data_IF_518934963576
#
_entry.id   IF_518934963576
#
_cell.length_a   1.000
_cell.length_b   1.000
_cell.length_c   1.000
_cell.angle_alpha   90.00
_cell.angle_beta   90.00
_cell.angle_gamma   90.00
#
_symmetry.space_group_name_H-M   'P 1'
#
loop_
_entity.id
_entity.type
_entity.pdbx_description
1 polymer ?
#
# COMPACT_ATOMS: atom_id res chain seq x y z
N UNK A 1 -1.42 23.45 -2.06
CA UNK A 1 -1.10 22.06 -1.88
C UNK A 1 -1.62 21.30 -3.73
N UNK A 2 -0.47 20.34 -4.25
CA UNK A 2 -0.94 19.92 -4.69
C UNK A 2 -2.03 18.40 -4.07
N UNK A 3 -2.75 17.84 -4.87
CA UNK A 3 -3.60 16.48 -4.16
C UNK A 3 -2.65 15.62 -3.50
N UNK A 4 -3.18 15.41 -1.88
CA UNK A 4 -1.75 14.96 -0.98
C UNK A 4 -2.81 13.37 -1.22
N UNK A 5 -1.88 12.40 -0.79
CA UNK A 5 -2.12 10.73 -0.56
C UNK A 5 -1.81 10.54 0.95
N UNK A 6 -0.65 10.31 0.87
CA UNK A 6 -0.01 10.30 2.20
C UNK A 6 0.16 11.22 3.61
N UNK A 7 -0.13 10.96 4.72
CA UNK A 7 0.17 12.08 5.61
C UNK A 7 0.33 10.81 7.07
N UNK A 8 1.32 11.67 7.62
CA UNK A 8 1.71 11.02 8.70
C UNK A 8 2.36 11.90 9.76
N UNK A 9 1.98 11.78 10.91
CA UNK A 9 2.96 12.13 12.09
C UNK A 9 4.15 11.42 13.06
N UNK A 10 4.48 12.93 12.78
CA UNK A 10 6.00 12.28 13.58
C UNK A 10 6.66 13.33 14.53
N UNK A 11 6.59 12.95 15.83
CA UNK A 11 7.96 14.06 16.74
C UNK A 11 7.09 15.33 16.67
N UNK A 12 6.29 15.48 16.95
CA UNK A 12 5.46 17.18 16.42
C UNK A 12 5.47 17.43 15.06
N UNK A 13 5.99 16.68 14.12
CA UNK A 13 5.90 17.28 12.55
C UNK A 13 4.35 16.19 11.89
N UNK A 14 4.18 17.53 10.90
CA UNK A 14 3.78 16.47 9.88
C UNK A 14 4.30 16.16 7.97
N UNK A 15 4.20 15.40 8.24
CA UNK A 15 4.57 14.75 6.61
C UNK A 15 3.75 14.58 5.45
N UNK A 16 3.57 14.94 4.60
CA UNK A 16 2.91 15.02 3.47
C UNK A 16 3.08 14.60 2.02
N UNK A 17 2.46 14.01 1.81
CA UNK A 17 2.98 13.14 -0.10
C UNK A 17 2.02 13.60 -1.10
N UNK A 18 2.45 14.50 -1.56
CA UNK A 18 2.09 14.95 -3.47
C UNK A 18 2.90 14.03 -3.89
N UNK A 19 2.54 14.20 -5.55
CA UNK A 19 3.05 13.35 -6.56
C UNK A 19 4.32 13.28 -6.69
N UNK A 20 4.54 14.47 -6.81
CA UNK A 20 6.21 15.21 -7.36
C UNK A 20 7.24 15.22 -5.86
N UNK A 21 6.30 15.66 -5.25
CA UNK A 21 6.97 16.54 -3.91
C UNK A 21 6.36 15.70 -2.33
N UNK A 22 7.44 15.64 -1.57
CA UNK A 22 7.24 15.61 -0.08
C UNK A 22 7.56 17.09 0.95
N UNK A 23 6.31 17.54 1.61
CA UNK A 23 6.41 18.40 2.38
C UNK A 23 6.60 17.89 3.93
N UNK A 24 7.18 18.70 5.05
CA UNK A 24 7.10 18.98 6.24
C UNK A 24 6.86 19.87 6.93
N UNK A 25 6.21 19.95 7.52
CA UNK A 25 5.30 21.46 8.43
C UNK A 25 5.82 20.38 10.14
N UNK A 26 5.58 22.29 10.72
CA UNK A 26 5.40 21.50 12.49
C UNK A 26 3.35 21.49 12.46
N UNK A 27 3.34 20.83 13.65
CA UNK A 27 2.08 20.51 14.10
C UNK A 27 2.06 21.52 15.41
N UNK A 28 1.05 22.70 14.93
CA UNK A 28 0.24 23.92 16.13
C UNK A 28 -0.37 23.35 17.26
N UNK A 29 0.06 24.14 17.99
CA UNK A 29 -0.86 23.68 19.64
C UNK A 29 -2.32 23.61 19.33
N UNK A 30 -2.96 24.30 18.44
CA UNK A 30 -4.42 24.20 17.63
C UNK A 30 -4.76 22.93 16.72
N UNK A 31 -3.84 22.44 16.29
CA UNK A 31 -3.82 20.89 15.66
C UNK A 31 -3.75 21.73 14.33
N UNK A 32 -3.51 23.04 13.86
CA UNK A 32 -3.24 23.70 12.58
C UNK A 32 -1.52 23.01 11.98
N UNK A 33 -0.87 23.15 10.59
CA UNK A 33 0.16 23.11 10.31
C UNK A 33 1.10 24.22 10.55
N UNK A 34 1.79 24.67 10.37
CA UNK A 34 3.08 25.47 9.93
C UNK A 34 3.18 25.61 8.49
N UNK A 35 4.17 26.24 8.21
CA UNK A 35 4.44 26.88 7.02
C UNK A 35 5.34 25.14 6.14
N UNK A 36 4.63 24.46 5.19
CA UNK A 36 5.48 23.43 4.71
C UNK A 36 6.74 23.78 3.83
N UNK A 37 7.64 22.93 3.58
CA UNK A 37 8.80 22.91 3.47
C UNK A 37 9.31 21.58 2.68
N UNK A 38 9.29 21.96 1.48
CA UNK A 38 9.70 20.56 0.76
C UNK A 38 10.88 19.95 1.15
N UNK A 39 11.08 18.52 0.91
CA UNK A 39 12.38 17.84 1.48
C UNK A 39 12.76 17.49 0.29
N UNK A 40 11.80 16.72 -0.28
CA UNK A 40 11.72 16.28 -1.75
C UNK A 40 10.88 17.02 -2.69
N UNK A 41 11.65 16.84 -3.74
CA UNK A 41 10.98 18.15 -4.85
C UNK A 41 11.33 17.65 -6.25
N UNK A 42 11.60 15.99 -6.12
CA UNK A 42 11.81 15.50 -7.91
C UNK A 42 11.30 13.86 -7.96
N UNK A 43 10.76 13.87 -6.94
CA UNK A 43 9.86 12.49 -7.38
C UNK A 43 9.44 12.14 -8.87
N UNK A 44 9.60 11.14 -9.57
CA UNK A 44 9.26 10.61 -10.60
C UNK A 44 7.25 10.84 -10.88
N UNK A 45 7.27 11.46 -12.28
CA UNK A 45 6.05 11.68 -12.71
C UNK A 45 4.60 10.24 -12.61
N UNK A 46 4.00 10.63 -11.36
CA UNK A 46 2.99 9.59 -11.65
C UNK A 46 2.44 8.74 -12.48
N UNK A 47 2.06 9.34 -13.91
CA UNK A 47 1.48 9.11 -14.85
C UNK A 47 0.00 8.26 -14.78
N UNK A 48 0.16 6.60 -14.74
CA UNK A 48 -1.17 6.00 -14.32
C UNK A 48 -1.23 5.76 -12.52
N UNK A 49 -0.40 6.32 -11.78
CA UNK A 49 0.06 6.27 -10.45
C UNK A 49 0.99 7.35 -9.99
N UNK A 50 0.17 8.04 -9.22
CA UNK A 50 0.31 9.65 -8.92
C UNK A 50 0.25 9.31 -7.53
N UNK A 51 -0.42 8.65 -6.55
CA UNK A 51 -0.38 8.60 -5.42
C UNK A 51 0.57 7.81 -4.20
N UNK A 52 1.10 8.80 -3.42
CA UNK A 52 2.67 8.33 -3.14
C UNK A 52 1.89 8.29 -1.15
N UNK A 53 2.02 7.27 -0.74
CA UNK A 53 2.39 6.63 0.96
C UNK A 53 3.37 6.52 1.10
N UNK A 54 3.61 7.11 2.84
CA UNK A 54 5.04 7.52 3.21
C UNK A 54 4.74 6.86 5.04
N UNK A 55 5.68 6.20 5.39
CA UNK A 55 6.01 5.63 6.18
C UNK A 55 7.33 6.31 7.04
N UNK A 56 7.36 6.19 8.41
CA UNK A 56 9.29 6.07 8.76
C UNK A 56 8.97 4.67 9.76
N UNK A 57 10.26 4.20 9.14
CA UNK A 57 10.82 3.00 9.71
C UNK A 57 11.15 3.12 10.91
N UNK A 58 11.88 1.60 11.59
CA UNK A 58 12.03 1.41 12.75
C UNK A 58 13.35 2.11 12.77
N UNK A 59 14.10 2.18 11.43
CA UNK A 59 15.91 2.98 11.48
C UNK A 59 15.38 4.17 11.13
N UNK A 60 14.61 4.94 11.57
CA UNK A 60 14.53 6.34 11.44
C UNK A 60 14.52 6.78 10.20
N UNK A 61 13.83 6.30 9.36
CA UNK A 61 14.09 6.65 7.63
C UNK A 61 12.62 6.99 7.19
N UNK A 62 12.44 7.51 6.55
CA UNK A 62 11.19 7.79 5.33
C UNK A 62 10.89 7.02 4.28
N UNK A 63 9.90 5.97 4.35
CA UNK A 63 10.01 5.24 2.92
C UNK A 63 8.63 5.93 2.32
N UNK A 64 8.86 5.57 0.85
CA UNK A 64 8.08 6.28 -0.28
C UNK A 64 7.11 5.51 -0.76
N UNK A 65 5.79 4.96 -1.66
CA UNK A 65 5.92 4.38 -2.79
C UNK A 65 5.65 4.97 -3.83
N UNK A 66 6.22 4.64 -4.81
CA UNK A 66 6.31 4.84 -5.97
C UNK A 66 5.39 4.13 -7.15
N UNK A 67 4.63 4.33 -7.08
CA UNK A 67 3.55 3.33 -8.24
C UNK A 67 4.29 3.14 -9.65
N UNK A 68 4.06 2.56 -10.43
CA UNK A 68 4.51 2.17 -11.93
C UNK A 68 3.69 3.14 -12.63
N UNK A 69 4.29 4.01 -13.74
CA UNK A 69 3.61 4.72 -14.68
C UNK A 69 2.30 4.08 -15.51
N UNK A 70 2.20 3.07 -15.41
CA UNK A 70 1.58 2.33 -16.52
C UNK A 70 1.43 0.92 -16.09
N UNK A 71 0.16 0.48 -16.56
CA UNK A 71 -0.51 -0.91 -16.17
C UNK A 71 0.56 -1.81 -16.13
N UNK A 72 1.46 -2.11 -17.13
CA UNK A 72 2.16 -3.67 -17.46
C UNK A 72 3.17 -3.10 -18.56
N UNK A 73 4.03 -2.29 -18.58
CA UNK A 73 5.26 -1.44 -19.00
C UNK A 73 6.95 -2.09 -18.69
N UNK A 74 8.30 -1.87 -19.64
CA UNK A 74 9.16 -1.74 -19.01
C UNK A 74 8.68 0.12 -18.65
N UNK A 75 9.50 0.20 -17.22
CA UNK A 75 9.32 1.81 -16.83
C UNK A 75 10.93 2.17 -17.42
N UNK A 76 10.89 3.36 -17.65
CA UNK A 76 11.95 4.49 -18.17
C UNK A 76 12.73 4.85 -17.52
N UNK A 77 11.63 5.20 -15.99
CA UNK A 77 12.65 5.81 -15.31
C UNK A 77 12.52 4.48 -13.85
N UNK A 78 13.92 4.37 -13.39
CA UNK A 78 13.96 3.63 -12.42
C UNK A 78 13.52 3.85 -10.73
N UNK A 79 13.14 4.46 -10.93
CA UNK A 79 12.42 4.72 -9.36
C UNK A 79 10.71 4.54 -9.49
N UNK A 80 9.65 4.15 -10.71
CA UNK A 80 8.99 3.65 -10.47
C UNK A 80 8.82 2.26 -10.44
N UNK A 81 7.45 1.83 -9.53
CA UNK A 81 7.12 0.13 -9.29
C UNK A 81 8.18 -0.29 -8.21
N UNK A 82 8.25 1.08 -7.51
CA UNK A 82 9.25 1.09 -6.02
C UNK A 82 8.76 1.71 -4.73
N UNK A 83 9.32 0.87 -3.65
CA UNK A 83 9.67 1.49 -2.52
C UNK A 83 10.95 2.25 -2.37
N UNK A 84 10.60 3.72 -2.33
CA UNK A 84 12.02 4.66 -2.01
C UNK A 84 12.20 4.24 -0.70
N UNK A 85 13.29 4.85 0.46
CA UNK A 85 13.80 5.10 1.36
C UNK A 85 14.39 6.35 1.39
N UNK A 86 14.60 7.08 2.43
CA UNK A 86 14.79 8.42 2.02
C UNK A 86 15.13 9.15 3.96
N UNK A 87 16.06 9.73 4.41
CA UNK A 87 16.68 10.39 5.56
C UNK A 87 15.08 11.13 5.65
N UNK A 88 15.05 11.85 6.87
CA UNK A 88 13.97 12.37 7.29
C UNK A 88 14.18 14.22 6.69
N UNK A 89 14.91 14.70 6.41
CA UNK A 89 15.23 15.71 5.96
C UNK A 89 15.11 15.58 4.36
N UNK A 90 14.87 14.44 3.85
CA UNK A 90 15.06 14.19 2.11
C UNK A 90 16.43 14.02 1.38
N UNK A 91 17.41 14.24 1.90
CA UNK A 91 19.12 14.15 1.93
C UNK A 91 19.61 12.98 1.35
N UNK A 92 19.20 11.98 1.39
CA UNK A 92 20.17 10.66 1.25
C UNK A 92 18.54 9.72 0.71
N UNK A 93 18.92 9.47 -0.40
CA UNK A 93 17.31 8.77 -1.10
C UNK A 93 18.52 7.50 -1.78
N UNK A 94 17.29 6.40 -1.60
CA UNK A 94 17.67 4.89 -2.77
C UNK A 94 16.56 4.32 -2.61
N UNK A 95 16.49 3.26 -3.99
CA UNK A 95 15.58 2.57 -3.80
C UNK A 95 15.75 0.89 -2.71
N UNK A 96 14.67 0.92 -1.99
CA UNK A 96 15.03 0.17 -0.96
C UNK A 96 14.44 -1.13 -1.55
N UNK A 97 13.29 -1.32 -2.67
CA UNK A 97 12.41 -2.24 -2.63
C UNK A 97 12.05 -2.10 -4.24
N UNK A 98 11.99 -3.28 -5.31
CA UNK A 98 12.08 -2.51 -6.62
C UNK A 98 11.19 -3.79 -7.20
N UNK A 99 10.29 -3.53 -8.02
CA UNK A 99 9.12 -4.77 -8.81
C UNK A 99 7.96 -4.36 -7.99
N UNK A 100 7.28 -4.17 -6.80
CA UNK A 100 6.05 -3.72 -6.59
C UNK A 100 5.51 -2.93 -7.48
N UNK A 101 4.11 -3.08 -7.80
CA UNK A 101 3.23 -2.29 -9.38
C UNK A 101 2.81 -0.99 -8.56
N UNK A 102 2.33 -1.06 -7.57
CA UNK A 102 1.32 0.58 -7.21
C UNK A 102 1.24 0.01 -5.51
N UNK A 103 1.70 -0.30 -4.31
CA UNK A 103 1.74 -0.94 -3.12
C UNK A 103 1.44 0.30 -2.09
N UNK A 104 0.13 1.35 -2.71
CA UNK A 104 -0.31 1.74 -1.52
C UNK A 104 -0.53 2.02 0.00
N UNK A 105 -0.72 0.03 0.41
CA UNK A 105 -0.84 -0.06 1.66
C UNK A 105 0.76 -0.85 2.21
N UNK A 106 0.88 -0.15 3.13
CA UNK A 106 1.98 -0.76 3.92
C UNK A 106 2.00 -0.15 5.26
N UNK A 107 3.53 -1.16 6.21
CA UNK A 107 3.41 -0.53 7.61
C UNK A 107 4.56 -1.89 7.80
N UNK A 108 4.89 -1.65 9.44
CA UNK A 108 6.02 -2.23 10.20
C UNK A 108 5.10 -3.42 10.86
N UNK A 109 5.34 -4.58 10.93
CA UNK A 109 5.32 -5.06 12.31
C UNK A 109 5.38 -4.71 13.07
N UNK A 110 4.58 -4.80 14.15
CA UNK A 110 4.88 -4.02 15.45
C UNK A 110 6.10 -4.80 16.22
N UNK A 111 6.05 -6.30 16.57
CA UNK A 111 7.39 -7.21 17.19
C UNK A 111 8.13 -7.26 16.34
N UNK A 112 8.37 -7.47 15.15
CA UNK A 112 9.57 -7.74 14.07
C UNK A 112 10.71 -6.91 13.56
N UNK A 113 9.85 -5.20 13.89
CA UNK A 113 10.08 -4.98 12.83
C UNK A 113 10.09 -4.60 11.17
N UNK A 114 9.91 -5.58 10.40
CA UNK A 114 9.46 -6.28 9.08
C UNK A 114 8.69 -5.35 8.65
N UNK A 115 8.82 -4.90 7.21
CA UNK A 115 8.05 -3.91 6.23
C UNK A 115 7.40 -4.82 5.54
N UNK A 116 5.88 -4.68 5.75
CA UNK A 116 4.84 -5.69 4.79
C UNK A 116 4.18 -4.28 3.81
N UNK A 117 3.53 -5.03 3.01
CA UNK A 117 2.53 -4.14 1.83
C UNK A 117 2.50 -5.49 0.99
N UNK A 118 0.90 -4.58 0.81
CA UNK A 118 -0.05 -5.23 -0.03
C UNK A 118 -0.21 -4.39 -1.21
N UNK A 119 0.36 -5.15 -2.54
CA UNK A 119 0.70 -4.48 -3.90
C UNK A 119 -1.13 -4.78 -4.78
N UNK A 120 -0.69 -4.02 -5.36
CA UNK A 120 -1.99 -4.05 -6.74
C UNK A 120 -1.32 -4.97 -7.88
N UNK A 121 -2.14 -6.07 -7.84
CA UNK A 121 -1.77 -6.99 -9.73
C UNK A 121 -2.45 -5.45 -10.76
N UNK A 122 -1.88 -6.01 -11.91
CA UNK A 122 -1.55 -5.37 -12.88
C UNK A 122 -3.15 -6.07 -13.76
N UNK A 123 -3.59 -4.78 -14.32
CA UNK A 123 -4.96 -4.75 -14.87
C UNK A 123 -4.79 -5.79 -16.33
N UNK A 124 -6.03 -6.20 -16.45
CA UNK A 124 -6.34 -6.49 -18.28
C UNK A 124 -6.33 -8.19 -18.55
N UNK A 125 -5.77 -8.93 -17.23
CA UNK A 125 -5.78 -10.32 -17.72
C UNK A 125 -6.64 -10.91 -17.01
N UNK A 126 -7.63 -10.77 -17.13
CA UNK A 126 -8.76 -11.89 -16.47
C UNK A 126 -9.30 -11.04 -15.37
N UNK A 127 -10.72 -11.87 -15.00
CA UNK A 127 -11.27 -11.34 -13.70
C UNK A 127 -10.46 -11.85 -11.90
N UNK A 128 -9.56 -13.14 -12.25
CA UNK A 128 -8.95 -13.74 -11.24
C UNK A 128 -7.58 -13.29 -11.64
N UNK A 129 -7.14 -12.57 -12.18
CA UNK A 129 -5.36 -12.40 -12.27
C UNK A 129 -5.26 -10.97 -12.51
N UNK A 130 -3.53 -10.75 -12.71
CA UNK A 130 -3.04 -11.26 -11.08
C UNK A 130 -3.87 -11.28 -9.72
N UNK A 131 -3.60 -11.83 -8.98
CA UNK A 131 -4.06 -11.84 -7.66
C UNK A 131 -3.41 -10.01 -7.06
N UNK A 132 -4.31 -9.77 -5.78
CA UNK A 132 -3.53 -9.05 -4.85
C UNK A 132 -2.25 -9.53 -4.14
N UNK A 133 -1.19 -9.03 -3.81
CA UNK A 133 -0.38 -9.44 -3.19
C UNK A 133 0.41 -9.15 -1.88
N UNK A 134 0.51 -9.85 -1.08
CA UNK A 134 0.99 -9.53 0.13
C UNK A 134 2.67 -9.77 0.55
N UNK A 135 3.22 -8.69 0.64
CA UNK A 135 5.21 -9.09 0.05
C UNK A 135 5.74 -8.29 1.94
N UNK A 136 6.45 -9.45 2.12
CA UNK A 136 7.58 -9.36 3.06
C UNK A 136 8.85 -7.97 2.01
N UNK A 137 8.62 -6.75 2.53
CA UNK A 137 9.15 -6.12 1.58
C UNK A 137 11.03 -5.71 1.92
N UNK A 138 11.86 -6.35 1.09
CA UNK A 138 13.37 -5.73 2.25
C UNK A 138 14.15 -5.31 1.46
N UNK A 139 15.22 -4.97 1.60
CA UNK A 139 16.65 -4.16 1.02
C UNK A 139 16.73 -5.00 -0.14
N UNK A 140 16.63 -4.13 -1.56
CA UNK A 140 17.23 -4.97 -2.83
C UNK A 140 16.30 -6.22 -3.14
N UNK A 141 15.44 -6.32 -2.20
CA UNK A 141 13.82 -7.19 -3.06
C UNK A 141 13.63 -6.77 -4.78
N UNK A 142 13.25 -7.68 -5.03
CA UNK A 142 13.03 -7.42 -6.74
C UNK A 142 11.35 -8.34 -6.52
N UNK A 143 9.98 -7.94 -6.40
CA UNK A 143 8.98 -8.58 -6.56
C UNK A 143 8.38 -8.56 -7.93
N UNK A 144 9.17 -8.28 -9.40
CA UNK A 144 8.59 -9.10 -10.19
C UNK A 144 7.64 -8.55 -11.18
N UNK A 145 7.29 -7.37 -10.74
CA UNK A 145 6.29 -6.44 -11.67
C UNK A 145 7.75 -5.72 -12.91
N UNK A 146 7.07 -5.79 -14.04
CA UNK A 146 6.14 -6.35 -15.06
C UNK A 146 5.42 -7.57 -15.30
N UNK A 147 6.73 -8.22 -15.59
CA UNK A 147 7.57 -9.34 -16.01
C UNK A 147 6.89 -10.78 -15.45
N UNK A 148 6.81 -10.83 -14.07
CA UNK A 148 6.08 -11.82 -13.25
C UNK A 148 4.78 -11.27 -11.77
N UNK A 149 4.07 -12.08 -12.00
CA UNK A 149 3.19 -11.78 -10.86
C UNK A 149 2.67 -13.59 -9.84
N UNK A 150 2.20 -13.57 -8.86
CA UNK A 150 1.96 -14.87 -7.78
C UNK A 150 3.34 -15.10 -7.38
N UNK A 151 3.23 -16.98 -7.77
CA UNK A 151 4.33 -17.44 -7.40
C UNK A 151 5.28 -17.42 -8.63
N UNK A 152 5.79 -16.24 -8.92
CA UNK A 152 6.99 -16.11 -10.34
C UNK A 152 6.62 -16.47 -11.04
N UNK A 153 5.50 -16.42 -11.67
CA UNK A 153 4.40 -16.80 -12.92
C UNK A 153 4.92 -15.83 -14.07
N UNK A 154 5.62 -16.32 -15.28
CA UNK A 154 5.67 -15.08 -16.08
C UNK A 154 4.76 -14.66 -16.39
N UNK A 155 4.16 -13.28 -16.61
CA UNK A 155 3.36 -12.69 -17.16
C UNK A 155 3.33 -12.82 -19.17
N UNK A 156 2.72 -13.80 -19.78
CA UNK A 156 2.54 -13.99 -20.87
C UNK A 156 1.29 -12.80 -21.86
N UNK A 157 0.95 -12.22 -21.42
CA UNK A 157 0.50 -10.89 -22.03
C UNK A 157 1.41 -9.59 -22.09
N UNK A 158 2.43 -10.02 -21.85
CA UNK A 158 3.65 -9.06 -22.00
C UNK A 158 4.25 -9.23 -23.72
N UNK A 159 4.67 -8.64 -24.46
CA UNK A 159 5.44 -8.71 -25.73
C UNK A 159 6.72 -8.50 -25.61
N UNK A 160 6.83 -7.48 -25.05
CA UNK A 160 8.47 -7.01 -23.95
C UNK A 160 9.02 -7.95 -22.90
N UNK A 161 10.21 -8.47 -23.15
CA UNK A 161 10.70 -9.42 -22.18
C UNK A 161 12.03 -8.49 -21.34
N UNK A 162 12.48 -8.75 -20.01
CA UNK A 162 14.01 -8.56 -19.17
C UNK A 162 14.85 -8.48 -20.20
N UNK A 163 15.32 -7.11 -19.70
CA UNK A 163 16.68 -6.75 -20.40
C UNK A 163 17.65 -8.18 -20.13
N UNK A 164 18.67 -8.24 -20.52
CA UNK A 164 19.57 -9.48 -19.99
C UNK A 164 19.17 -10.82 -19.60
N UNK A 165 17.92 -11.36 -19.78
CA UNK A 165 17.24 -12.42 -19.18
C UNK A 165 16.12 -13.00 -20.29
N UNK A 166 15.96 -13.99 -19.96
CA UNK A 166 14.57 -14.40 -20.63
C UNK A 166 13.51 -14.22 -19.77
N UNK A 167 12.46 -14.14 -19.55
CA UNK A 167 10.87 -13.90 -18.70
C UNK A 167 11.11 -15.24 -17.60
N UNK A 168 11.43 -15.96 -17.81
CA UNK A 168 11.46 -17.45 -17.20
C UNK A 168 12.88 -17.10 -16.01
N UNK A 169 14.13 -16.84 -16.85
CA UNK A 169 15.20 -16.52 -15.91
C UNK A 169 14.70 -15.43 -14.83
N UNK A 170 14.55 -14.40 -15.66
CA UNK A 170 14.29 -13.29 -14.63
C UNK A 170 13.52 -13.34 -13.10
N UNK A 171 12.00 -13.48 -13.63
CA UNK A 171 10.87 -14.17 -12.57
C UNK A 171 11.60 -15.53 -11.70
N UNK A 172 12.35 -16.07 -11.84
CA UNK A 172 12.96 -17.43 -11.09
C UNK A 172 13.80 -16.51 -9.92
N UNK A 173 14.19 -15.31 -10.00
CA UNK A 173 15.13 -14.58 -9.47
C UNK A 173 14.54 -13.48 -8.61
N UNK A 174 13.07 -13.49 -8.69
CA UNK A 174 12.18 -12.39 -8.27
C UNK A 174 11.83 -13.06 -6.12
N UNK A 175 11.58 -12.29 -5.64
CA UNK A 175 10.72 -12.50 -4.17
C UNK A 175 9.14 -12.43 -4.80
N UNK A 176 8.69 -14.11 -4.21
CA UNK A 176 7.29 -14.16 -4.16
C UNK A 176 6.41 -14.04 -3.03
N UNK A 177 4.98 -13.27 -3.48
CA UNK A 177 4.06 -12.80 -2.16
C UNK A 177 3.95 -14.17 -1.50
N UNK A 178 3.76 -13.85 0.10
CA UNK A 178 3.55 -14.59 1.24
C UNK A 178 2.61 -15.26 1.33
N UNK A 179 1.41 -14.13 0.95
CA UNK A 179 -0.11 -14.59 0.91
C UNK A 179 -0.24 -13.50 -0.32
N UNK A 180 -1.61 -14.29 -1.22
CA UNK A 180 -1.86 -13.60 -2.12
C UNK A 180 -3.93 -13.04 -1.68
N UNK A 181 -3.88 -12.49 -2.48
CA UNK A 181 -5.66 -12.05 -2.81
C UNK A 181 -6.45 -12.16 -3.44
N UNK A 182 -7.44 -11.81 -3.28
CA UNK A 182 -8.18 -12.25 -4.80
C UNK A 182 -8.59 -10.56 -5.66
N UNK A 183 -7.97 -11.24 -7.11
CA UNK A 183 -7.46 -9.92 -8.10
C UNK A 183 -8.43 -9.13 -7.82
N UNK A 184 -8.13 -7.76 -8.09
CA UNK A 184 -8.82 -6.27 -8.00
C UNK A 184 -9.25 -5.67 -7.22
N UNK A 185 -9.31 -6.93 -6.00
CA UNK A 185 -9.63 -5.63 -4.44
C UNK A 185 -9.18 -4.38 -4.08
N UNK A 186 -8.13 -4.29 -4.56
CA UNK A 186 -7.79 -3.06 -4.72
C UNK A 186 -6.76 -2.40 -2.86
N UNK A 187 -6.44 -3.07 -2.52
CA UNK A 187 -5.26 -2.57 -1.53
C UNK A 187 -4.54 -0.81 -1.32
N UNK A 188 -5.17 -0.15 -0.72
CA UNK A 188 -4.98 1.22 -0.70
C UNK A 188 -4.36 1.80 0.79
N UNK A 189 -4.50 0.88 1.66
CA UNK A 189 -4.12 1.27 3.24
C UNK A 189 -3.60 -0.22 3.89
N UNK A 190 -2.78 0.24 4.72
CA UNK A 190 -2.41 -0.98 5.69
C UNK A 190 -1.87 -0.41 6.78
N UNK A 191 -2.62 -0.85 8.40
CA UNK A 191 -1.64 -0.43 9.45
C UNK A 191 -2.02 -1.61 10.25
N UNK A 192 -0.98 -1.97 11.27
CA UNK A 192 -1.05 -2.87 12.41
C UNK A 192 -1.69 -2.32 13.67
N UNK A 193 -2.69 -3.35 14.16
CA UNK A 193 -3.11 -3.00 15.29
C UNK A 193 -2.43 -3.09 16.39
N UNK A 194 -2.61 -2.21 17.42
CA UNK A 194 -1.74 -2.08 18.45
C UNK A 194 -2.37 -1.26 19.50
N UNK A 195 -4.03 -1.24 19.58
CA UNK A 195 -4.76 -0.76 20.72
C UNK A 195 -5.69 -2.03 21.19
N UNK A 196 -6.01 -1.64 22.22
CA UNK A 196 -6.75 -2.39 23.09
C UNK A 196 -8.23 -2.48 23.15
N UNK A 197 -8.94 -2.14 21.97
CA UNK A 197 -10.24 -1.88 21.74
C UNK A 197 -10.77 -3.05 21.49
N UNK A 198 -10.43 -3.88 20.08
CA UNK A 198 -11.30 -5.09 19.65
C UNK A 198 -10.43 -6.46 20.29
N UNK A 199 -10.96 -7.82 19.83
CA UNK A 199 -9.97 -8.95 20.71
C UNK A 199 -9.11 -8.99 20.83
N UNK A 200 -8.06 -9.62 21.72
CA UNK A 200 -6.93 -10.12 21.78
C UNK A 200 -6.12 -10.50 20.52
N UNK A 201 -6.74 -11.02 19.74
CA UNK A 201 -6.52 -11.57 19.00
C UNK A 201 -5.90 -10.92 17.58
N UNK A 202 -6.55 -9.68 17.49
CA UNK A 202 -6.10 -8.66 16.28
C UNK A 202 -4.78 -7.86 16.75
N UNK A 203 -4.50 -8.21 18.03
CA UNK A 203 -3.08 -7.26 18.71
C UNK A 203 -1.50 -8.10 17.61
N UNK A 204 -1.29 -7.10 16.84
CA UNK A 204 0.12 -7.45 16.34
C UNK A 204 -0.12 -7.80 14.71
N UNK A 205 -1.63 -7.90 14.80
CA UNK A 205 -2.29 -8.19 13.19
C UNK A 205 -2.01 -7.21 12.27
N UNK A 206 -2.40 -6.86 10.94
CA UNK A 206 -2.81 -6.28 10.05
C UNK A 206 -4.56 -5.91 9.00
N UNK A 207 -4.62 -4.74 9.24
CA UNK A 207 -6.21 -4.25 8.84
C UNK A 207 -5.67 -3.64 7.17
N UNK A 208 -6.24 -4.01 6.39
CA UNK A 208 -6.24 -3.30 4.96
C UNK A 208 -7.18 -2.91 4.08
N UNK A 209 -7.13 -1.85 3.73
CA UNK A 209 -8.35 -1.45 3.05
C UNK A 209 -8.41 -1.52 1.38
N UNK A 210 -9.32 -2.52 1.60
CA UNK A 210 -9.69 -3.22 0.44
C UNK A 210 -10.65 -2.11 -0.75
N UNK A 211 -10.30 -1.32 -1.47
CA UNK A 211 -10.66 0.04 -2.35
C UNK A 211 -12.34 -0.25 -3.35
N UNK A 212 -11.64 -1.80 -3.77
CA UNK A 212 -12.56 -2.27 -4.59
C UNK A 212 -12.25 -2.17 -5.75
N UNK A 213 -12.47 -3.04 -7.04
CA UNK A 213 -12.21 -3.20 -8.29
C UNK A 213 -13.35 -2.47 -9.39
N UNK A 214 -12.79 -1.67 -10.29
CA UNK A 214 -12.71 -1.33 -11.10
C UNK A 214 -12.96 -2.02 -12.60
N UNK A 215 -11.88 -3.25 -12.63
CA UNK A 215 -12.06 -3.51 -13.75
C UNK A 215 -12.16 -5.43 -13.32
N UNK A 216 -13.45 -5.41 -13.20
CA UNK A 216 -13.65 -6.96 -12.71
C UNK A 216 -15.39 -7.25 -12.95
N UNK A 217 -15.48 -8.04 -13.47
CA UNK A 217 -17.32 -8.59 -14.18
C UNK A 217 -18.00 -8.44 -12.66
N UNK A 218 -17.38 -9.45 -11.70
CA UNK A 218 -18.22 -9.39 -10.69
C UNK A 218 -17.36 -8.19 -9.78
N UNK A 219 -18.09 -7.14 -8.96
CA UNK A 219 -16.81 -6.45 -7.91
C UNK A 219 -16.26 -6.88 -6.92
N UNK A 220 -15.48 -6.99 -6.60
CA UNK A 220 -14.69 -7.43 -5.36
C UNK A 220 -14.29 -6.24 -4.52
N UNK A 221 -13.48 -6.57 -3.25
CA UNK A 221 -13.22 -5.26 -2.12
C UNK A 221 -13.92 -4.65 -1.74
N UNK A 222 -14.21 -3.51 -1.46
CA UNK A 222 -15.12 -2.73 -0.99
C UNK A 222 -15.11 -3.05 0.55
N UNK A 223 -14.27 -3.48 1.42
CA UNK A 223 -14.02 -3.97 2.95
C UNK A 223 -12.80 -3.49 3.45
N UNK A 224 -13.10 -3.76 4.62
CA UNK A 224 -11.62 -4.18 5.31
C UNK A 224 -11.44 -5.62 5.81
N UNK A 225 -9.97 -5.82 5.56
CA UNK A 225 -9.75 -6.85 5.71
C UNK A 225 -8.31 -7.25 6.84
N UNK A 226 -8.98 -8.08 7.42
CA UNK A 226 -8.10 -8.49 8.20
C UNK A 226 -6.99 -10.17 7.75
N UNK A 227 -5.07 -9.37 8.05
CA UNK A 227 -3.97 -10.35 7.71
C UNK A 227 -3.67 -10.71 9.39
N UNK A 228 -3.89 -12.08 9.23
CA UNK A 228 -3.64 -13.04 10.70
C UNK A 228 -1.62 -13.11 10.89
N UNK A 229 -1.61 -12.74 11.62
CA UNK A 229 0.00 -13.26 11.91
C UNK A 229 0.39 -14.49 13.22
N UNK A 230 0.92 -15.19 13.04
CA UNK A 230 1.30 -15.79 13.79
C UNK A 230 2.82 -15.90 14.29
N UNK A 231 3.35 -15.88 15.32
CA UNK A 231 4.89 -15.57 15.66
C UNK A 231 5.62 -14.24 14.41
N UNK A 232 4.45 -13.17 14.07
CA UNK A 232 5.25 -12.57 12.79
C UNK A 232 5.36 -12.87 11.69
N UNK A 233 4.58 -14.01 11.48
CA UNK A 233 4.37 -14.48 9.78
C UNK A 233 2.57 -14.40 9.63
N UNK A 234 2.60 -14.08 8.84
CA UNK A 234 1.29 -13.62 8.36
C UNK A 234 0.68 -15.52 7.62
N UNK A 235 -0.59 -15.86 7.89
CA UNK A 235 -0.87 -16.95 7.86
C UNK A 235 -2.48 -16.89 7.41
N UNK A 236 -3.11 -15.76 7.04
CA UNK A 236 -4.46 -15.88 6.75
C UNK A 236 -4.88 -14.71 6.76
N UNK A 237 -5.84 -14.17 5.12
CA UNK A 237 -6.98 -12.75 5.09
C UNK A 237 -8.05 -12.82 5.42
N UNK A 238 -8.61 -12.49 5.72
CA UNK A 238 -9.90 -12.68 6.22
C UNK A 238 -11.09 -11.84 5.94
N UNK A 239 -12.01 -11.40 6.05
CA UNK A 239 -12.88 -10.24 6.18
C UNK A 239 -12.74 -9.58 7.49
N UNK A 240 -12.40 -8.39 7.38
CA UNK A 240 -13.04 -7.77 9.05
C UNK A 240 -14.47 -6.86 8.92
N UNK A 241 -14.29 -5.89 8.08
CA UNK A 241 -15.39 -4.73 7.92
C UNK A 241 -16.16 -5.00 6.48
N UNK A 242 -17.30 -5.95 6.43
CA UNK A 242 -17.76 -5.53 4.99
C UNK A 242 -19.13 -4.78 4.84
N UNK A 243 -20.06 -4.34 4.14
CA UNK A 243 -21.46 -4.10 3.18
C UNK A 243 -21.13 -2.90 2.89
N UNK A 244 -19.93 -2.11 2.13
CA UNK A 244 -19.39 -1.13 1.54
C UNK A 244 -20.50 -1.72 -0.07
N UNK A 245 -20.43 -3.16 -0.48
CA UNK A 245 -20.97 -3.30 -1.78
C UNK A 245 -22.33 -3.69 -1.66
N UNK A 246 -23.38 -3.17 -2.16
CA UNK A 246 -24.59 -3.46 -2.21
C UNK A 246 -25.14 -4.09 -2.97
N UNK A 247 -26.62 -4.23 -2.51
CA UNK A 247 -27.24 -5.23 -4.37
C UNK A 247 -26.71 -6.24 -4.77
N UNK A 248 -26.14 -6.82 -4.05
CA UNK A 248 -25.75 -8.21 -4.72
C UNK A 248 -24.64 -7.76 -5.71
N UNK A 249 -23.73 -7.07 -5.40
CA UNK A 249 -22.68 -6.70 -6.30
C UNK A 249 -23.12 -4.94 -7.09
N UNK A 250 -23.83 -5.29 -7.56
CA UNK A 250 -24.83 -4.06 -8.45
C UNK A 250 -24.63 -3.25 -8.19
N UNK A 251 -24.34 -2.28 -6.85
CA UNK A 251 -23.85 -1.27 -6.54
C UNK A 251 -23.12 -0.93 -5.22
N UNK A 252 -22.02 0.55 -5.53
CA UNK A 252 -21.35 0.62 -4.01
C UNK A 252 -21.83 2.20 -3.20
N UNK A 253 -21.83 1.90 -1.48
CA UNK A 253 -22.46 2.97 -1.38
C UNK A 253 -21.30 3.94 -0.67
N UNK A 254 -19.71 3.26 -1.09
CA UNK A 254 -18.72 4.06 -0.75
C UNK A 254 -17.35 3.65 -1.08
N UNK A 255 -16.25 4.06 -1.13
CA UNK A 255 -15.14 3.26 -1.41
C UNK A 255 -13.35 4.16 -0.79
N UNK A 256 -13.80 3.09 0.16
CA UNK A 256 -12.91 3.22 1.52
C UNK A 256 -11.32 3.18 0.81
N UNK A 257 -10.57 3.82 1.75
CA UNK A 257 -9.18 4.36 1.79
C UNK A 257 -7.95 4.43 2.56
N UNK A 258 -7.99 5.40 3.65
CA UNK A 258 -7.02 4.94 5.12
C UNK A 258 -7.80 4.69 6.00
N UNK A 259 -6.94 4.24 6.61
CA UNK A 259 -6.77 3.67 7.56
C UNK A 259 -5.81 4.60 8.70
N UNK A 260 -6.70 4.48 10.40
CA UNK A 260 -5.63 4.47 11.51
C UNK A 260 -6.64 4.38 12.86
N UNK A 261 -5.58 4.27 13.51
CA UNK A 261 -6.28 3.56 14.93
C UNK A 261 -5.75 4.53 15.44
N UNK A 262 -7.00 4.80 16.75
CA UNK A 262 -6.72 5.95 17.67
C UNK A 262 -6.40 5.39 18.69
N UNK A 263 -6.06 6.49 19.85
CA UNK A 263 -5.50 6.51 21.30
C UNK A 263 -6.56 5.15 21.97
N UNK A 264 -7.65 5.51 21.58
CA UNK A 264 -8.50 4.37 22.25
C UNK A 264 -8.95 3.03 21.66
N UNK A 265 -8.44 2.85 20.60
CA UNK A 265 -8.06 1.15 20.06
C UNK A 265 -9.21 1.44 18.93
N UNK A 266 -10.22 2.46 18.87
CA UNK A 266 -10.88 2.31 17.72
C UNK A 266 -10.40 2.56 15.96
N UNK A 267 -10.90 1.92 15.36
CA UNK A 267 -10.29 1.93 13.55
C UNK A 267 -11.30 3.06 12.88
N UNK A 268 -10.35 3.83 12.10
CA UNK A 268 -11.42 4.83 11.35
C UNK A 268 -11.05 4.93 10.01
N UNK A 269 -11.72 4.90 8.99
CA UNK A 269 -11.73 4.62 7.70
C UNK A 269 -12.20 5.78 7.05
N UNK A 270 -11.41 6.07 6.72
CA UNK A 270 -12.08 7.56 4.76
C UNK A 270 -12.58 6.72 3.78
N UNK A 271 -13.72 7.17 3.58
CA UNK A 271 -14.05 7.16 1.63
C UNK A 271 -14.13 8.15 1.28
N UNK A 272 -13.15 7.94 0.20
CA UNK A 272 -12.20 9.13 -0.60
C UNK A 272 -13.93 9.35 -1.80
N UNK A 273 -15.03 8.80 -1.98
CA UNK A 273 -15.69 8.84 -2.77
C UNK A 273 -16.44 10.09 -2.10
N UNK A 274 -17.19 9.76 -1.21
CA UNK A 274 -18.11 10.04 -0.46
C UNK A 274 -17.28 11.33 0.62
N UNK A 275 -16.55 11.56 1.21
CA UNK A 275 -15.71 12.74 2.11
C UNK A 275 -16.48 11.96 3.28
N UNK A 276 -16.35 10.84 3.53
CA UNK A 276 -17.13 10.48 5.42
C UNK A 276 -15.54 9.65 5.62
N UNK A 277 -15.28 10.11 7.52
CA UNK A 277 -14.84 8.92 8.04
C UNK A 277 -15.94 8.07 9.04
N UNK A 278 -15.88 6.87 8.66
CA UNK A 278 -16.24 6.25 9.73
C UNK A 278 -15.37 5.87 10.74
N UNK A 279 -15.97 5.59 12.22
CA UNK A 279 -15.43 4.56 13.60
C UNK A 279 -15.89 3.39 14.24
N UNK A 280 -15.39 2.33 13.40
CA UNK A 280 -15.41 1.29 13.99
C UNK A 280 -14.86 0.95 15.49
N UNK A 281 -15.68 0.71 16.25
CA UNK A 281 -15.44 0.47 17.60
C UNK A 281 -16.23 -0.80 18.03
N UNK A 282 -15.77 -1.92 18.53
CA UNK A 282 -16.35 -2.75 19.48
C UNK A 282 -16.90 -2.65 20.58
N UNK A 283 -17.77 -3.09 20.76
CA UNK A 283 -18.87 -2.61 21.42
C UNK A 283 -19.35 -4.36 22.14
N UNK A 284 -19.03 -4.43 23.28
CA UNK A 284 -19.89 -5.61 24.43
C UNK A 284 -20.90 -6.01 24.00
#
# INVERSE_FOLDING_TARGET
LHVVHGILLHEGRVYLAGEHEVWVADVLDDGTFGEPEAIVDDLPDGAQHGRRTIGIGPDDMLYISIGSSCNACAETDLEHATILRTSLDGGEREIFASGPRNTLGFGWHPETGELWGMDHGSDGRGDDQPPEELHRLVEGGNYGWPYCFGDQAVDRFLSRTPVGATPEQYCANTVAPVLTYQAHSAPIAMVFYEGDQFPDELQGDALVAMRGSWNRSLPTGFKVVHIDFEDGTPVAIDGFVTGWLVDDGAAQFGRIAGLTVTDNGALLVSDDTNGVIYRIAYTD
#
